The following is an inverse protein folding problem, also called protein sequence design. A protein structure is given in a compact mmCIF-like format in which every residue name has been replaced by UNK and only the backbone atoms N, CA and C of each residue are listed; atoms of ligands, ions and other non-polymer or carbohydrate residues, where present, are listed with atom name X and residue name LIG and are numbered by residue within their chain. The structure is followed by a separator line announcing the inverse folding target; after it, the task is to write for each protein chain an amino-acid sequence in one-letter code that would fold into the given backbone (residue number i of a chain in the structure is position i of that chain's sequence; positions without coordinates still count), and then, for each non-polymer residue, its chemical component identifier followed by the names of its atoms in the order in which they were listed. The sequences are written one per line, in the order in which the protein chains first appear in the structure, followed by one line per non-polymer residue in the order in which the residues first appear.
data_IF_706912363004
#
_entry.id   IF_706912363004
#
_cell.length_a   1.000
_cell.length_b   1.000
_cell.length_c   1.000
_cell.angle_alpha   90.00
_cell.angle_beta   90.00
_cell.angle_gamma   90.00
#
_symmetry.space_group_name_H-M   'P 1'
#
loop_
_entity.id
_entity.type
_entity.pdbx_description
1 polymer ?
#
# COMPACT_ATOMS: atom_id res chain seq x y z
N UNK A 1 16.90 -55.65 13.92
CA UNK A 1 17.16 -55.99 12.39
C UNK A 1 17.95 -54.92 11.55
N UNK A 2 19.41 -55.26 11.64
CA UNK A 2 19.89 -54.22 10.91
C UNK A 2 20.92 -54.41 9.57
N UNK A 3 20.23 -53.34 8.67
CA UNK A 3 20.60 -53.17 7.26
C UNK A 3 21.93 -51.81 7.13
N UNK A 4 22.98 -52.45 6.81
CA UNK A 4 24.22 -52.06 6.41
C UNK A 4 24.75 -51.05 4.95
N UNK A 5 25.43 -50.09 5.20
CA UNK A 5 25.33 -49.31 3.94
C UNK A 5 26.85 -49.96 2.71
N UNK A 6 25.99 -49.53 1.48
CA UNK A 6 27.36 -49.38 0.55
C UNK A 6 27.75 -48.67 -0.21
N UNK A 7 28.93 -48.97 -0.32
CA UNK A 7 30.06 -47.68 -0.66
C UNK A 7 29.90 -46.97 -1.91
N UNK A 8 30.40 -45.59 -2.47
CA UNK A 8 30.54 -44.99 -3.36
C UNK A 8 32.14 -45.41 -3.87
N UNK A 9 32.15 -45.73 -5.43
CA UNK A 9 33.59 -46.19 -5.86
C UNK A 9 33.89 -44.85 -6.93
N UNK A 10 34.71 -44.12 -7.41
CA UNK A 10 35.72 -43.75 -8.59
C UNK A 10 36.16 -43.57 -9.29
N UNK A 11 36.62 -43.36 -10.22
CA UNK A 11 37.51 -43.94 -10.90
C UNK A 11 38.55 -43.00 -10.97
N UNK A 12 39.51 -43.03 -11.33
CA UNK A 12 40.71 -42.30 -11.79
C UNK A 12 41.31 -41.72 -12.81
N UNK A 13 41.39 -40.85 -13.07
CA UNK A 13 42.90 -40.21 -13.94
C UNK A 13 43.61 -40.95 -15.47
N UNK A 14 43.28 -40.32 -15.89
CA UNK A 14 44.45 -40.76 -17.93
C UNK A 14 45.70 -39.68 -17.43
N UNK A 15 46.54 -39.89 -18.25
CA UNK A 15 47.61 -38.67 -17.85
C UNK A 15 48.11 -38.02 -19.09
N UNK A 16 48.71 -37.12 -18.95
CA UNK A 16 49.45 -36.32 -20.20
C UNK A 16 50.19 -37.13 -21.12
N UNK A 17 50.85 -36.72 -22.53
CA UNK A 17 51.68 -36.81 -23.14
C UNK A 17 51.98 -35.08 -23.73
N UNK A 18 53.13 -34.63 -23.34
CA UNK A 18 53.90 -33.65 -23.76
C UNK A 18 54.57 -34.26 -25.32
N UNK A 19 53.85 -33.30 -26.25
CA UNK A 19 55.21 -33.30 -27.44
C UNK A 19 55.83 -31.70 -27.76
N UNK A 20 57.21 -31.41 -27.66
CA UNK A 20 57.53 -30.12 -28.14
C UNK A 20 58.28 -30.30 -29.34
N UNK A 21 57.95 -28.99 -29.82
CA UNK A 21 58.63 -28.18 -31.01
C UNK A 21 59.23 -27.04 -30.85
N UNK A 22 60.27 -26.56 -31.06
CA UNK A 22 61.29 -25.72 -30.84
C UNK A 22 61.02 -25.25 -32.18
N UNK A 23 60.90 -23.47 -32.04
CA UNK A 23 61.35 -23.10 -33.25
C UNK A 23 61.78 -21.45 -33.21
N UNK A 24 63.03 -21.20 -33.65
CA UNK A 24 63.63 -19.60 -33.38
C UNK A 24 63.59 -18.74 -33.61
N UNK A 25 63.44 -17.58 -32.68
CA UNK A 25 63.99 -16.67 -33.38
C UNK A 25 62.94 -15.64 -34.44
N UNK A 26 62.77 -14.40 -34.48
CA UNK A 26 62.58 -13.04 -34.60
C UNK A 26 62.14 -12.22 -33.96
N UNK A 27 63.17 -11.52 -33.18
CA UNK A 27 62.53 -10.52 -32.52
C UNK A 27 62.39 -8.44 -33.39
N UNK A 28 61.66 -8.76 -33.82
CA UNK A 28 60.60 -7.14 -33.91
C UNK A 28 60.25 -6.53 -32.95
N UNK A 29 61.08 -5.38 -32.93
CA UNK A 29 60.55 -4.48 -32.02
C UNK A 29 59.46 -3.44 -32.67
N UNK A 30 58.59 -3.52 -32.05
CA UNK A 30 57.36 -2.85 -33.01
C UNK A 30 57.09 -1.84 -31.44
N UNK A 31 57.37 -0.87 -31.16
CA UNK A 31 57.26 0.12 -29.95
C UNK A 31 55.51 0.37 -30.56
N UNK A 32 54.49 -0.42 -29.97
CA UNK A 32 52.90 -0.03 -30.63
C UNK A 32 52.40 0.48 -29.21
N UNK A 33 52.18 1.64 -28.99
CA UNK A 33 51.49 2.50 -28.01
C UNK A 33 50.31 1.68 -28.14
N UNK A 34 50.22 1.10 -26.63
CA UNK A 34 48.77 0.19 -26.46
C UNK A 34 48.24 1.53 -26.02
N UNK A 35 47.36 2.19 -26.74
CA UNK A 35 45.88 3.04 -26.41
C UNK A 35 45.33 1.60 -25.37
N UNK A 36 45.27 2.16 -24.13
CA UNK A 36 44.57 1.46 -22.91
C UNK A 36 42.55 1.53 -23.51
N UNK A 37 42.50 0.86 -24.56
CA UNK A 37 40.82 0.60 -24.68
C UNK A 37 40.02 0.80 -23.90
N UNK A 38 40.04 2.31 -23.17
CA UNK A 38 39.06 2.68 -21.88
C UNK A 38 37.69 1.29 -21.96
N UNK A 39 37.63 0.23 -21.00
CA UNK A 39 36.38 -0.89 -21.48
C UNK A 39 35.27 0.42 -21.13
N UNK A 40 34.44 0.67 -22.17
CA UNK A 40 33.23 1.28 -21.76
C UNK A 40 32.90 0.90 -20.21
N UNK A 41 32.70 2.11 -19.32
CA UNK A 41 32.01 2.11 -17.59
C UNK A 41 31.01 1.40 -17.78
N UNK A 42 30.30 0.52 -17.26
CA UNK A 42 29.20 -0.81 -17.73
C UNK A 42 28.02 0.49 -16.88
N UNK A 43 27.44 0.72 -18.49
CA UNK A 43 25.85 1.43 -18.15
C UNK A 43 25.08 1.31 -16.57
N UNK A 44 25.01 2.65 -15.96
CA UNK A 44 24.54 2.15 -15.30
C UNK A 44 22.87 1.84 -15.40
N UNK A 45 22.77 0.85 -13.89
CA UNK A 45 21.32 0.02 -13.82
C UNK A 45 20.35 0.82 -13.79
N UNK A 46 18.94 0.67 -15.36
CA UNK A 46 18.40 1.39 -15.36
C UNK A 46 17.04 0.76 -14.11
N UNK A 47 16.12 1.91 -14.09
CA UNK A 47 15.04 1.07 -12.96
C UNK A 47 14.18 -0.13 -13.43
N UNK A 48 14.08 -0.23 -14.96
CA UNK A 48 13.84 -1.80 -15.67
C UNK A 48 14.79 -3.09 -15.38
N UNK A 49 15.78 -2.49 -14.86
CA UNK A 49 17.38 -3.80 -14.66
C UNK A 49 17.36 -4.01 -12.89
N UNK A 50 16.75 -3.01 -12.06
CA UNK A 50 17.28 -2.54 -11.11
C UNK A 50 16.40 -3.58 -10.44
N UNK A 51 16.50 -4.26 -9.29
CA UNK A 51 15.33 -5.22 -8.65
C UNK A 51 14.84 -4.16 -7.35
N UNK A 52 13.16 -4.55 -7.45
CA UNK A 52 12.54 -4.06 -5.95
C UNK A 52 13.03 -3.73 -4.98
N UNK A 53 14.35 -4.23 -4.53
CA UNK A 53 14.58 -4.66 -3.14
C UNK A 53 14.45 -3.01 -2.34
N UNK A 54 15.16 -1.90 -3.07
CA UNK A 54 14.48 -0.32 -2.38
C UNK A 54 13.74 -0.22 -2.15
N UNK A 55 12.36 -0.01 -3.17
CA UNK A 55 11.03 0.09 -2.81
C UNK A 55 10.44 -0.79 -1.69
N UNK A 56 10.53 -2.41 -1.96
CA UNK A 56 10.12 -2.71 -1.19
C UNK A 56 10.72 -2.67 0.66
N UNK A 57 12.11 -2.62 0.71
CA UNK A 57 12.66 -2.11 1.81
C UNK A 57 11.78 -0.68 2.58
N UNK A 58 11.63 0.11 2.20
CA UNK A 58 11.64 1.13 2.27
C UNK A 58 9.85 1.21 2.65
N UNK A 59 8.78 0.44 1.77
CA UNK A 59 7.16 -0.10 2.04
C UNK A 59 7.70 -0.82 3.61
N UNK A 60 8.44 -1.81 3.57
CA UNK A 60 8.28 -2.53 5.07
C UNK A 60 8.75 -1.73 6.34
N UNK A 61 9.45 -0.54 5.82
CA UNK A 61 9.69 0.39 6.98
C UNK A 61 8.87 1.35 7.38
N UNK A 62 8.07 1.68 6.36
CA UNK A 62 6.81 2.55 6.21
C UNK A 62 6.22 1.77 7.07
N UNK A 63 5.50 0.53 6.75
CA UNK A 63 4.32 0.01 7.33
C UNK A 63 4.60 -0.23 8.92
N UNK A 64 5.92 -0.77 9.04
CA UNK A 64 6.10 -0.32 10.80
C UNK A 64 6.32 0.56 11.78
N UNK A 65 6.41 1.97 10.89
CA UNK A 65 6.29 3.06 11.68
C UNK A 65 4.96 3.02 11.45
N UNK A 66 4.17 3.17 10.73
CA UNK A 66 2.39 3.24 10.85
C UNK A 66 1.67 1.94 11.65
N UNK A 67 2.56 1.14 12.10
CA UNK A 67 1.86 0.01 13.15
C UNK A 67 2.47 0.87 14.63
N UNK A 68 4.05 1.34 14.47
CA UNK A 68 3.94 1.50 15.76
C UNK A 68 4.13 2.88 16.13
N UNK A 69 3.69 4.11 14.73
CA UNK A 69 3.60 5.26 15.33
C UNK A 69 2.26 5.40 15.88
N UNK A 70 2.27 6.89 16.29
CA UNK A 70 1.01 7.26 17.27
C UNK A 70 -0.14 7.88 16.19
N UNK A 71 -1.06 7.75 16.05
CA UNK A 71 -1.96 8.78 15.39
C UNK A 71 -2.39 8.54 13.55
N UNK A 72 -1.85 7.38 13.60
CA UNK A 72 -1.93 6.55 12.24
C UNK A 72 -3.18 5.77 12.01
N UNK A 73 -4.37 6.81 12.35
CA UNK A 73 -5.67 6.12 11.94
C UNK A 73 -5.82 5.73 10.55
N UNK A 74 -6.68 4.74 9.59
CA UNK A 74 -6.75 4.39 8.25
C UNK A 74 -6.22 5.46 7.49
N UNK A 75 -7.12 6.59 7.20
CA UNK A 75 -7.40 7.76 6.57
C UNK A 75 -5.74 8.25 6.51
N UNK A 76 -5.42 8.76 7.77
CA UNK A 76 -4.03 9.30 7.64
C UNK A 76 -2.67 8.42 7.29
N UNK A 77 -2.54 6.98 7.24
CA UNK A 77 -2.28 5.86 7.21
C UNK A 77 -1.78 5.72 5.24
N UNK A 78 -3.12 5.93 4.87
CA UNK A 78 -3.34 6.14 3.23
C UNK A 78 -2.63 6.80 2.23
N UNK A 79 -3.13 8.26 3.23
CA UNK A 79 -2.46 9.14 2.75
C UNK A 79 -0.61 8.72 3.03
N UNK A 80 -0.02 8.69 3.70
CA UNK A 80 1.33 8.88 4.09
C UNK A 80 1.72 8.08 2.34
N UNK A 81 1.05 6.44 2.72
CA UNK A 81 1.60 5.58 2.02
C UNK A 81 1.39 5.96 0.16
N UNK A 82 0.11 6.70 0.12
CA UNK A 82 -0.11 7.29 -1.10
C UNK A 82 1.12 8.48 -1.62
N UNK A 83 1.41 9.34 -0.95
CA UNK A 83 2.73 10.20 -1.24
C UNK A 83 4.29 9.76 -1.17
N UNK A 84 4.39 8.71 -0.54
CA UNK A 84 5.51 7.64 -0.54
C UNK A 84 5.60 7.19 -2.00
N UNK A 85 4.18 6.79 -2.30
CA UNK A 85 4.46 5.88 -3.23
C UNK A 85 4.85 6.61 -4.90
N UNK A 86 4.12 8.06 -4.78
CA UNK A 86 4.13 8.76 -6.11
C UNK A 86 5.61 9.12 -5.67
N UNK A 87 5.82 9.59 -4.85
CA UNK A 87 7.69 10.05 -4.43
C UNK A 87 8.73 9.13 -5.05
N UNK A 88 8.75 7.99 -4.80
CA UNK A 88 9.12 6.80 -4.98
C UNK A 88 9.05 6.69 -6.84
N UNK A 89 7.55 6.84 -7.28
CA UNK A 89 7.53 6.30 -9.01
C UNK A 89 8.01 7.83 -9.67
N UNK A 90 8.05 9.18 -9.22
CA UNK A 90 8.53 10.43 -10.09
C UNK A 90 9.94 10.42 -9.62
N UNK A 91 10.45 9.86 -8.41
CA UNK A 91 12.15 9.47 -8.53
C UNK A 91 13.17 8.84 -9.78
N UNK A 92 12.10 7.89 -10.05
CA UNK A 92 12.50 6.54 -11.13
C UNK A 92 12.01 6.63 -12.67
N UNK A 93 10.56 7.59 -12.58
CA UNK A 93 10.22 7.61 -13.76
C UNK A 93 10.96 7.61 -15.10
N UNK A 94 11.88 9.00 -14.95
CA UNK A 94 12.59 9.73 -16.17
C UNK A 94 13.53 8.33 -16.68
N UNK A 95 13.86 7.56 -15.65
CA UNK A 95 15.26 6.12 -15.96
C UNK A 95 14.23 5.31 -16.80
N UNK A 96 12.90 5.29 -16.70
CA UNK A 96 12.06 4.39 -17.62
C UNK A 96 11.67 4.40 -18.71
N UNK A 97 11.80 3.86 -19.80
CA UNK A 97 11.88 4.38 -21.17
C UNK A 97 10.34 4.28 -21.98
N UNK A 98 9.80 3.77 -21.15
CA UNK A 98 8.23 3.63 -21.63
C UNK A 98 7.37 4.10 -20.80
N UNK A 99 7.76 5.09 -19.68
CA UNK A 99 7.18 5.79 -18.42
C UNK A 99 7.33 7.17 -18.98
N UNK A 100 6.52 7.84 -18.22
CA UNK A 100 6.46 9.97 -18.02
C UNK A 100 6.05 9.57 -16.50
N UNK A 101 6.10 11.11 -15.83
CA UNK A 101 5.50 11.96 -15.11
C UNK A 101 4.25 11.57 -15.13
N UNK A 102 3.49 12.05 -14.07
CA UNK A 102 2.18 12.16 -13.44
C UNK A 102 2.26 13.52 -13.03
N UNK A 103 2.89 14.37 -13.31
CA UNK A 103 2.77 15.84 -13.46
C UNK A 103 1.80 16.68 -14.90
N UNK A 104 1.04 17.02 -13.94
CA UNK A 104 -0.17 17.91 -14.88
C UNK A 104 -1.56 16.80 -15.54
N UNK A 105 -1.44 15.27 -14.18
CA UNK A 105 -2.09 14.47 -14.39
C UNK A 105 -2.87 14.18 -13.38
N UNK A 106 -2.27 14.44 -12.27
CA UNK A 106 -2.81 14.99 -10.88
C UNK A 106 -3.47 16.14 -10.59
N UNK A 107 -4.32 16.22 -9.85
CA UNK A 107 -4.72 17.28 -8.84
C UNK A 107 -3.84 18.20 -8.21
N UNK A 108 -3.72 19.27 -8.76
CA UNK A 108 -2.74 20.28 -8.25
C UNK A 108 -0.88 20.45 -8.22
N UNK A 109 -0.59 18.75 -9.18
CA UNK A 109 0.49 18.32 -9.29
C UNK A 109 1.13 19.24 -10.92
N UNK A 110 1.31 19.70 -11.26
CA UNK A 110 1.45 20.71 -11.88
C UNK A 110 2.88 20.57 -12.99
N UNK A 111 3.80 20.45 -12.07
CA UNK A 111 5.41 20.42 -12.23
C UNK A 111 6.12 19.30 -11.30
N UNK A 112 7.33 18.67 -11.60
CA UNK A 112 8.34 18.52 -10.75
C UNK A 112 9.81 18.73 -11.20
N UNK A 113 10.68 18.85 -10.62
CA UNK A 113 12.30 18.77 -11.09
C UNK A 113 12.59 17.44 -12.19
N UNK A 114 13.09 17.98 -12.96
CA UNK A 114 13.71 16.94 -14.03
C UNK A 114 15.01 16.48 -13.69
N UNK A 115 15.73 15.81 -14.46
CA UNK A 115 17.00 14.99 -14.41
C UNK A 115 17.77 16.39 -15.54
N UNK A 116 19.06 16.50 -15.03
CA UNK A 116 19.94 16.73 -16.08
C UNK A 116 20.12 16.48 -17.46
N UNK A 117 19.74 17.22 -18.76
CA UNK A 117 20.09 16.28 -20.17
C UNK A 117 21.68 15.90 -20.14
N UNK A 118 21.89 14.72 -20.65
CA UNK A 118 23.07 14.01 -21.01
C UNK A 118 23.50 13.55 -19.88
N UNK A 119 22.98 14.03 -18.19
CA UNK A 119 23.80 13.34 -17.56
C UNK A 119 23.46 11.83 -17.24
N UNK A 120 23.60 10.98 -16.59
CA UNK A 120 23.73 9.19 -16.07
C UNK A 120 22.95 9.77 -14.65
N UNK A 121 22.70 8.62 -14.34
CA UNK A 121 21.79 8.53 -12.88
C UNK A 121 21.73 7.06 -11.95
N UNK A 122 21.48 6.47 -11.25
CA UNK A 122 21.43 5.60 -10.63
C UNK A 122 20.60 5.46 -9.98
N UNK A 123 19.05 5.07 -10.50
CA UNK A 123 17.80 5.17 -9.73
C UNK A 123 17.22 4.70 -8.80
N UNK A 124 17.98 3.47 -8.51
CA UNK A 124 17.92 2.78 -6.85
C UNK A 124 18.37 3.69 -6.17
N UNK A 125 19.70 4.73 -6.40
CA UNK A 125 20.35 5.72 -5.10
C UNK A 125 19.02 6.91 -5.38
N UNK A 126 18.18 7.35 -6.56
CA UNK A 126 17.25 8.76 -6.72
C UNK A 126 15.79 8.19 -5.71
N UNK A 127 15.78 6.61 -6.13
CA UNK A 127 14.55 6.00 -5.50
C UNK A 127 15.29 6.24 -3.62
N UNK A 128 16.09 5.74 -3.16
CA UNK A 128 16.48 5.22 -1.56
C UNK A 128 16.48 7.18 -1.04
N UNK A 129 16.86 7.73 -1.90
CA UNK A 129 16.95 9.25 -1.32
C UNK A 129 15.89 9.91 -1.07
N UNK A 130 14.49 9.54 -2.31
CA UNK A 130 13.74 10.05 -2.12
C UNK A 130 12.71 9.66 -1.33
N UNK A 131 12.70 8.27 -0.70
CA UNK A 131 12.02 7.27 0.11
C UNK A 131 12.33 8.43 1.53
N UNK A 132 13.28 8.10 2.05
CA UNK A 132 13.99 8.76 2.96
C UNK A 132 13.45 9.58 3.22
N UNK A 133 13.79 10.84 2.36
CA UNK A 133 13.46 12.13 2.55
C UNK A 133 11.63 12.77 3.09
N UNK A 134 11.16 11.79 1.78
CA UNK A 134 9.51 11.86 1.84
C UNK A 134 8.84 11.02 3.25
N UNK A 135 9.66 9.81 3.65
CA UNK A 135 8.71 9.17 4.83
C UNK A 135 9.32 10.16 6.52
N UNK A 136 10.84 10.82 6.19
CA UNK A 136 10.97 11.53 7.60
C UNK A 136 9.78 12.43 7.39
N UNK A 137 9.62 13.39 6.28
CA UNK A 137 8.68 14.42 6.54
C UNK A 137 7.05 14.33 6.18
N UNK A 138 6.56 12.73 6.35
CA UNK A 138 5.31 12.15 6.42
C UNK A 138 5.25 11.96 7.82
N UNK A 139 6.04 11.44 8.34
CA UNK A 139 6.11 10.80 9.93
C UNK A 139 7.13 12.04 10.85
N UNK A 140 6.67 12.90 10.94
CA UNK A 140 7.27 14.20 11.56
C UNK A 140 7.14 13.59 13.02
N UNK A 141 6.18 13.24 13.89
CA UNK A 141 6.25 12.90 14.53
C UNK A 141 7.06 11.24 15.41
N UNK A 142 7.32 10.43 14.36
CA UNK A 142 8.18 9.63 14.43
C UNK A 142 9.69 10.19 15.53
N UNK A 143 9.67 9.04 16.55
CA UNK A 143 10.56 9.25 17.26
C UNK A 143 12.00 8.97 17.03
N UNK A 144 12.90 9.21 18.11
CA UNK A 144 14.35 9.35 18.04
C UNK A 144 14.67 8.19 17.23
N UNK A 145 14.33 6.90 18.01
CA UNK A 145 14.79 5.61 17.94
C UNK A 145 14.27 4.91 16.07
N UNK A 146 13.17 5.62 16.21
CA UNK A 146 11.85 5.19 14.51
C UNK A 146 13.06 6.43 13.33
N UNK A 147 13.55 7.57 13.49
CA UNK A 147 14.53 8.29 12.68
C UNK A 147 15.59 8.06 12.75
N UNK A 148 16.75 7.17 14.03
CA UNK A 148 17.78 6.33 13.45
C UNK A 148 17.81 5.01 12.54
N UNK A 149 16.64 4.67 12.60
CA UNK A 149 15.82 3.57 11.68
C UNK A 149 16.15 3.55 10.37
N UNK A 150 15.35 4.96 9.91
CA UNK A 150 15.05 5.30 8.68
C UNK A 150 16.44 6.03 7.92
N UNK A 151 17.26 6.46 8.81
CA UNK A 151 18.43 6.89 8.58
C UNK A 151 19.53 5.83 8.57
N UNK A 152 19.32 4.56 9.28
CA UNK A 152 20.27 3.49 8.66
C UNK A 152 19.76 2.87 7.54
N UNK A 153 18.75 2.91 7.23
CA UNK A 153 18.13 1.73 5.79
C UNK A 153 18.60 2.86 5.38
N UNK A 154 18.64 3.94 4.78
CA UNK A 154 18.70 4.76 3.70
C UNK A 154 20.67 4.48 3.43
N UNK A 155 21.46 4.90 4.80
CA UNK A 155 22.46 4.28 4.52
C UNK A 155 23.19 2.96 4.04
N UNK A 156 22.55 2.22 4.39
CA UNK A 156 22.37 0.81 4.29
C UNK A 156 22.38 0.55 2.51
N UNK A 157 21.46 0.90 2.11
CA UNK A 157 21.15 1.15 0.56
C UNK A 157 21.66 1.89 -0.01
N UNK A 158 22.60 3.05 0.14
CA UNK A 158 23.63 3.74 -0.45
C UNK A 158 24.94 3.25 -0.43
N UNK A 159 25.12 2.06 0.55
CA UNK A 159 26.48 1.54 0.76
C UNK A 159 27.16 0.91 -0.66
N UNK A 160 26.25 0.56 -1.58
CA UNK A 160 27.11 -0.67 -2.48
C UNK A 160 26.87 1.08 -3.46
N UNK A 161 26.52 1.83 -3.91
CA UNK A 161 26.47 3.06 -5.47
C UNK A 161 27.64 4.14 -4.36
N UNK A 162 27.90 4.04 -3.16
CA UNK A 162 28.64 5.27 -2.82
C UNK A 162 29.42 5.76 -3.57
N UNK A 163 30.75 4.78 -4.67
CA UNK A 163 31.81 5.51 -5.22
C UNK A 163 31.43 5.77 -6.70
N UNK A 164 29.95 5.35 -7.28
CA UNK A 164 29.65 6.10 -8.49
C UNK A 164 29.63 7.13 -8.91
N UNK A 165 30.16 7.39 -10.03
CA UNK A 165 30.35 9.03 -10.36
C UNK A 165 29.09 9.64 -10.31
N UNK A 166 27.93 9.23 -10.89
CA UNK A 166 26.58 9.72 -10.30
C UNK A 166 25.94 9.61 -9.16
N UNK A 167 26.58 8.90 -8.31
CA UNK A 167 25.96 8.85 -6.93
C UNK A 167 25.02 10.49 -6.18
N UNK A 168 26.14 11.30 -5.88
CA UNK A 168 25.36 12.55 -5.41
C UNK A 168 24.40 13.16 -6.29
N UNK A 169 24.67 13.00 -7.28
CA UNK A 169 23.83 13.36 -8.04
C UNK A 169 22.25 13.13 -8.30
N UNK A 170 22.54 11.59 -8.08
CA UNK A 170 21.27 10.78 -8.16
C UNK A 170 20.46 11.12 -6.66
N UNK A 171 21.52 11.44 -5.34
CA UNK A 171 20.68 11.52 -4.58
C UNK A 171 20.06 12.76 -4.12
N UNK A 172 20.88 13.99 -4.73
CA UNK A 172 20.50 15.27 -4.88
C UNK A 172 18.88 15.30 -5.68
N UNK A 173 18.86 15.02 -6.80
CA UNK A 173 17.69 14.56 -7.70
C UNK A 173 16.22 13.83 -6.84
N UNK A 174 16.86 12.76 -6.38
CA UNK A 174 15.21 12.17 -5.45
C UNK A 174 14.75 13.07 -4.30
N UNK A 175 15.71 13.56 -3.74
CA UNK A 175 15.59 14.60 -2.78
C UNK A 175 14.76 16.12 -2.98
N UNK A 176 15.13 16.31 -4.44
CA UNK A 176 14.16 17.31 -5.14
C UNK A 176 13.11 16.72 -5.00
N UNK A 177 12.85 15.33 -6.40
CA UNK A 177 11.62 15.00 -5.75
C UNK A 177 10.67 14.61 -4.63
N UNK A 178 11.34 14.48 -3.76
CA UNK A 178 10.76 13.96 -2.70
C UNK A 178 10.24 15.53 -2.08
N UNK A 179 11.30 16.66 -1.90
CA UNK A 179 10.29 17.75 -1.69
C UNK A 179 9.84 18.12 -2.35
N UNK A 180 9.52 18.01 -3.55
CA UNK A 180 8.45 18.74 -4.54
C UNK A 180 7.27 17.93 -3.95
N UNK A 181 6.71 17.07 -3.93
CA UNK A 181 5.89 16.28 -3.48
C UNK A 181 5.34 16.21 -1.86
N UNK A 182 6.42 16.61 -1.05
CA UNK A 182 6.19 16.72 0.24
C UNK A 182 5.31 18.20 0.09
N UNK A 183 5.67 18.99 -0.54
CA UNK A 183 5.23 20.33 -0.89
C UNK A 183 3.90 20.45 -1.16
N UNK A 184 3.84 19.34 -2.03
CA UNK A 184 2.45 19.70 -2.86
C UNK A 184 1.54 18.87 -2.03
N UNK A 185 2.32 17.83 -0.78
CA UNK A 185 1.24 17.07 0.07
C UNK A 185 0.58 17.97 1.04
N UNK A 186 1.49 19.22 1.54
CA UNK A 186 0.78 19.99 3.04
C UNK A 186 -0.07 20.59 2.11
N UNK A 187 -0.56 21.00 1.08
CA UNK A 187 -1.69 21.65 0.68
C UNK A 187 -3.01 20.69 0.29
N UNK A 188 -2.92 19.87 0.87
CA UNK A 188 -4.23 18.76 0.36
C UNK A 188 -5.24 18.58 1.72
N UNK A 189 -5.18 18.81 2.64
CA UNK A 189 -5.98 19.47 4.01
C UNK A 189 -5.65 18.44 4.91
N UNK A 190 -5.08 17.55 4.56
CA UNK A 190 -4.56 16.00 5.92
C UNK A 190 -3.48 16.55 5.76
N UNK A 191 -2.77 17.18 6.10
CA UNK A 191 -1.01 17.45 6.64
C UNK A 191 -1.06 17.73 7.69
N UNK A 192 -0.14 16.48 8.27
CA UNK A 192 -0.24 16.12 10.01
C UNK A 192 -1.86 16.11 10.55
N UNK A 193 -2.27 15.22 9.62
CA UNK A 193 -3.30 14.73 10.14
C UNK A 193 -3.54 13.58 11.13
N UNK A 194 -2.04 12.91 11.88
CA UNK A 194 -1.79 12.42 13.25
C UNK A 194 -1.97 13.10 14.23
N UNK A 195 -1.76 14.36 14.12
CA UNK A 195 -2.17 14.91 15.91
C UNK A 195 -3.56 15.72 15.63
N UNK A 196 -4.37 15.50 14.94
CA UNK A 196 -5.50 15.77 14.48
C UNK A 196 -7.05 14.56 14.65
N UNK A 197 -6.45 13.58 15.02
CA UNK A 197 -7.23 12.99 14.37
C UNK A 197 -8.97 12.75 15.22
N UNK A 198 -9.10 13.43 16.63
CA UNK A 198 -10.50 13.15 16.78
C UNK A 198 -10.43 14.99 17.40
N UNK A 199 -11.07 15.61 16.46
CA UNK A 199 -11.24 17.11 16.88
C UNK A 199 -12.41 17.68 17.50
N UNK A 200 -12.12 18.22 18.93
CA UNK A 200 -13.49 18.71 19.60
C UNK A 200 -14.18 19.49 18.94
N UNK A 201 -13.96 20.08 17.61
CA UNK A 201 -14.89 21.17 17.28
C UNK A 201 -16.23 20.24 16.56
N UNK A 202 -15.83 18.91 16.28
CA UNK A 202 -17.24 18.26 15.33
C UNK A 202 -17.95 17.61 16.73
N UNK A 203 -19.23 18.23 16.15
CA UNK A 203 -20.18 18.07 17.26
C UNK A 203 -21.27 16.96 16.02
N UNK A 204 -21.51 15.21 16.42
CA UNK A 204 -22.24 14.71 15.27
C UNK A 204 -23.59 14.99 15.55
N UNK A 205 -24.25 14.93 14.29
CA UNK A 205 -25.88 15.28 14.33
C UNK A 205 -26.47 14.36 15.20
N UNK A 206 -27.67 14.79 15.98
CA UNK A 206 -28.51 14.05 16.40
C UNK A 206 -30.28 13.40 15.93
N UNK A 207 -30.58 12.38 15.94
CA UNK A 207 -31.39 11.51 15.26
C UNK A 207 -31.76 10.43 14.88
N UNK A 208 -32.85 10.06 15.01
CA UNK A 208 -33.26 8.48 14.45
C UNK A 208 -32.09 7.80 13.07
N UNK A 209 -31.81 6.80 13.29
CA UNK A 209 -30.83 6.04 12.54
C UNK A 209 -29.38 6.89 12.22
N UNK A 210 -29.47 7.78 12.93
CA UNK A 210 -27.92 8.51 12.92
C UNK A 210 -26.94 7.67 13.79
N UNK A 211 -25.62 7.95 13.36
CA UNK A 211 -24.68 7.41 13.97
C UNK A 211 -24.29 8.13 15.75
N UNK A 212 -23.87 7.33 16.36
CA UNK A 212 -24.02 7.81 17.87
C UNK A 212 -22.27 7.35 18.04
N UNK A 213 -21.43 7.90 19.32
CA UNK A 213 -20.27 7.10 19.67
C UNK A 213 -20.87 6.00 20.78
N UNK A 214 -20.54 4.49 20.13
CA UNK A 214 -20.49 3.50 21.19
C UNK A 214 -20.11 3.55 22.44
N UNK A 215 -20.68 3.12 23.51
CA UNK A 215 -20.29 2.93 24.50
C UNK A 215 -18.75 2.38 24.52
N UNK A 216 -17.54 2.45 25.74
CA UNK A 216 -16.60 2.28 25.44
C UNK A 216 -15.92 2.99 24.51
N UNK A 217 -15.78 3.35 23.37
CA UNK A 217 -15.39 4.62 22.46
C UNK A 217 -14.62 5.32 23.02
N UNK A 218 -13.90 6.59 22.57
CA UNK A 218 -13.59 7.86 23.08
C UNK A 218 -14.51 8.94 23.21
N UNK A 219 -15.62 8.69 22.37
CA UNK A 219 -16.83 9.52 22.17
C UNK A 219 -16.46 10.28 21.27
N UNK A 220 -15.40 10.22 20.69
CA UNK A 220 -15.08 11.27 19.71
C UNK A 220 -15.21 10.91 18.46
N UNK A 221 -15.74 11.79 17.10
CA UNK A 221 -15.45 10.79 15.97
C UNK A 221 -14.07 11.63 14.68
N UNK A 222 -13.74 10.10 14.19
CA UNK A 222 -12.06 10.16 14.10
C UNK A 222 -12.52 10.35 12.57
N UNK A 223 -11.51 11.57 12.40
CA UNK A 223 -11.48 12.06 11.11
C UNK A 223 -12.46 12.74 10.50
N UNK A 224 -13.39 13.47 10.95
CA UNK A 224 -14.53 13.52 10.71
C UNK A 224 -14.42 14.80 9.41
N UNK A 225 -13.69 15.57 9.38
CA UNK A 225 -13.68 16.24 7.66
C UNK A 225 -12.57 15.35 6.83
N UNK A 226 -11.92 14.37 6.73
CA UNK A 226 -10.91 13.64 5.97
C UNK A 226 -11.75 13.88 4.64
N UNK A 227 -13.10 13.42 4.02
CA UNK A 227 -13.94 13.51 2.55
C UNK A 227 -13.85 14.84 2.03
N UNK A 228 -12.95 15.83 2.75
CA UNK A 228 -13.18 17.03 2.56
C UNK A 228 -11.44 17.39 1.86
N UNK A 229 -10.56 16.46 1.93
CA UNK A 229 -9.42 16.85 1.44
C UNK A 229 -9.09 16.05 0.22
N UNK A 230 -8.31 17.22 -0.34
CA UNK A 230 -7.64 16.64 -2.49
C UNK A 230 -7.45 15.29 -2.22
N UNK A 231 -8.12 14.97 -3.61
CA UNK A 231 -8.09 13.97 -4.15
C UNK A 231 -6.58 13.73 -4.95
N UNK A 232 -6.14 12.70 -5.46
CA UNK A 232 -5.04 12.03 -6.18
C UNK A 232 -5.49 12.65 -7.69
N UNK A 233 -6.31 11.81 -8.11
CA UNK A 233 -7.08 11.91 -9.20
C UNK A 233 -8.01 12.75 -9.26
N UNK A 234 -8.33 13.68 -10.49
CA UNK A 234 -9.10 14.66 -11.18
C UNK A 234 -10.98 14.05 -10.87
N UNK A 235 -10.57 12.67 -11.72
CA UNK A 235 -12.15 11.96 -12.08
C UNK A 235 -12.34 11.88 -10.93
N UNK A 236 -11.57 11.45 -9.72
CA UNK A 236 -12.58 10.61 -8.32
C UNK A 236 -13.01 11.86 -7.65
N UNK A 237 -12.66 12.94 -7.39
CA UNK A 237 -13.39 14.29 -7.16
C UNK A 237 -14.53 14.44 -7.42
N UNK A 238 -14.97 14.26 -9.41
CA UNK A 238 -16.34 14.32 -9.67
C UNK A 238 -17.22 12.76 -9.79
N UNK A 239 -16.68 11.87 -9.56
CA UNK A 239 -17.53 10.71 -9.04
C UNK A 239 -18.62 11.36 -8.12
N UNK A 240 -20.02 10.76 -8.86
CA UNK A 240 -21.26 11.27 -7.65
C UNK A 240 -20.90 9.63 -6.59
N UNK A 241 -21.26 10.42 -5.75
CA UNK A 241 -21.92 10.24 -4.42
C UNK A 241 -22.69 8.99 -4.01
N UNK A 242 -22.07 7.50 -3.76
CA UNK A 242 -23.20 6.51 -3.77
C UNK A 242 -24.52 7.19 -2.65
N UNK A 243 -25.77 6.60 -3.13
CA UNK A 243 -26.76 6.68 -2.50
C UNK A 243 -27.10 5.83 -1.03
N UNK A 244 -27.97 5.98 -0.53
CA UNK A 244 -28.17 4.75 0.63
C UNK A 244 -29.41 4.13 -0.35
N UNK A 245 -29.36 2.92 -0.24
CA UNK A 245 -30.79 1.93 -0.87
C UNK A 245 -31.84 1.66 -0.46
N UNK A 246 -31.69 2.24 0.85
CA UNK A 246 -33.26 2.14 1.60
C UNK A 246 -33.18 2.95 2.85
N UNK A 247 -34.40 3.66 3.06
CA UNK A 247 -34.86 4.56 4.73
C UNK A 247 -34.98 3.61 5.51
N UNK A 248 -34.37 4.42 6.66
CA UNK A 248 -34.68 3.96 8.17
C UNK A 248 -36.23 3.41 8.32
N UNK A 249 -36.14 2.36 8.84
CA UNK A 249 -37.17 2.05 9.55
C UNK A 249 -36.77 0.47 10.28
N UNK A 250 -38.11 0.64 11.59
CA UNK A 250 -37.73 -0.45 12.05
C UNK A 250 -38.90 -1.21 12.44
N UNK A 251 -39.76 -1.35 11.34
CA UNK A 251 -40.48 -2.31 10.89
C UNK A 251 -40.24 -3.57 10.22
N UNK A 252 -41.02 -4.18 10.78
CA UNK A 252 -40.60 -5.84 10.55
C UNK A 252 -40.72 -5.96 8.58
N UNK A 253 -40.13 -6.17 8.34
CA UNK A 253 -40.18 -6.07 6.37
C UNK A 253 -39.59 -5.20 6.14
N UNK A 254 -38.98 -4.11 6.20
CA UNK A 254 -38.75 -3.04 5.67
C UNK A 254 -37.13 -3.00 5.20
N UNK A 255 -36.84 -2.79 4.36
CA UNK A 255 -35.54 -3.17 3.51
C UNK A 255 -34.15 -2.59 4.75
N UNK A 256 -34.23 -1.85 5.50
CA UNK A 256 -33.32 -1.46 7.26
C UNK A 256 -33.46 -2.66 7.89
N UNK A 257 -34.86 -2.84 8.07
CA UNK A 257 -35.07 -4.03 9.48
C UNK A 257 -34.07 -5.31 9.04
N UNK A 258 -34.23 -5.83 7.49
CA UNK A 258 -33.54 -6.93 7.49
C UNK A 258 -32.35 -6.83 7.12
N UNK A 259 -31.82 -5.62 7.01
CA UNK A 259 -30.43 -5.61 7.10
C UNK A 259 -29.55 -5.57 8.37
N UNK A 260 -30.46 -5.26 8.91
CA UNK A 260 -30.19 -5.13 10.97
C UNK A 260 -30.69 -6.87 11.52
N UNK A 261 -31.75 -7.55 10.80
CA UNK A 261 -31.81 -8.53 11.61
C UNK A 261 -30.35 -9.62 10.65
N UNK A 262 -30.59 -9.60 9.53
CA UNK A 262 -29.19 -10.02 9.06
C UNK A 262 -28.00 -10.28 9.85
N UNK A 263 -27.36 -9.28 10.04
CA UNK A 263 -26.32 -9.02 11.17
C UNK A 263 -26.77 -9.42 12.17
N UNK A 264 -27.79 -9.18 13.22
CA UNK A 264 -27.99 -10.36 14.34
C UNK A 264 -28.30 -11.79 14.46
N UNK A 265 -28.66 -12.31 13.05
CA UNK A 265 -28.61 -13.55 13.24
C UNK A 265 -27.36 -14.23 12.86
N UNK A 266 -26.48 -13.82 11.79
CA UNK A 266 -24.87 -13.67 11.44
C UNK A 266 -24.29 -13.94 12.44
N UNK A 267 -24.58 -13.04 13.54
CA UNK A 267 -23.52 -12.95 14.66
C UNK A 267 -24.06 -14.15 15.77
N UNK A 268 -25.02 -14.53 15.95
CA UNK A 268 -25.48 -15.87 16.83
C UNK A 268 -24.98 -17.26 16.17
N UNK A 269 -24.70 -17.37 14.92
CA UNK A 269 -24.80 -18.69 13.70
C UNK A 269 -23.14 -18.22 12.94
N UNK A 270 -22.28 -17.86 13.60
CA UNK A 270 -20.62 -17.39 12.46
C UNK A 270 -20.13 -19.55 13.09
N UNK A 271 -19.75 -19.93 12.14
CA UNK A 271 -19.07 -21.08 12.20
C UNK A 271 -17.46 -20.44 12.52
N UNK A 272 -16.63 -21.09 12.71
CA UNK A 272 -15.24 -21.08 13.22
C UNK A 272 -14.10 -20.43 11.70
N UNK A 273 -14.33 -20.62 10.44
CA UNK A 273 -14.17 -19.90 9.50
C UNK A 273 -14.66 -18.45 9.69
N UNK A 274 -15.52 -18.34 9.71
CA UNK A 274 -16.52 -17.15 9.62
C UNK A 274 -15.59 -15.85 10.54
N UNK A 275 -15.05 -16.58 11.51
CA UNK A 275 -14.73 -15.75 12.94
C UNK A 275 -13.22 -15.53 12.49
N UNK A 276 -12.50 -16.56 12.33
CA UNK A 276 -11.50 -16.22 11.78
C UNK A 276 -11.31 -15.59 10.51
N UNK A 277 -11.94 -15.33 9.27
CA UNK A 277 -12.29 -14.39 8.13
C UNK A 277 -12.38 -12.89 9.04
N UNK A 278 -13.25 -12.49 10.24
CA UNK A 278 -13.52 -11.40 10.39
C UNK A 278 -12.52 -10.96 11.01
N UNK A 279 -11.68 -12.10 12.64
CA UNK A 279 -10.59 -11.32 12.95
C UNK A 279 -9.52 -11.51 12.25
N UNK A 280 -9.07 -11.97 11.34
CA UNK A 280 -7.85 -11.70 10.33
C UNK A 280 -8.44 -10.30 9.62
N UNK A 281 -8.89 -10.39 9.16
CA UNK A 281 -9.00 -8.16 8.95
C UNK A 281 -9.70 -7.70 9.45
N UNK A 282 -9.73 -7.74 11.12
CA UNK A 282 -9.97 -6.62 11.72
C UNK A 282 -8.98 -5.41 11.47
N UNK A 283 -7.80 -5.71 11.14
CA UNK A 283 -7.10 -4.81 10.74
C UNK A 283 -6.85 -3.84 12.27
N UNK A 284 -7.00 -3.75 13.53
CA UNK A 284 -7.33 -3.06 14.48
C UNK A 284 -5.80 -2.30 15.10
N UNK A 285 -5.87 -1.84 16.11
CA UNK A 285 -4.51 -1.51 16.78
C UNK A 285 -3.86 -2.59 16.96
N UNK A 286 -2.35 -2.15 17.00
CA UNK A 286 -1.18 -3.00 17.12
C UNK A 286 -1.13 -3.83 15.07
N UNK A 287 -1.54 -3.03 14.08
CA UNK A 287 -1.57 -3.59 13.08
C UNK A 287 -0.86 -2.68 12.40
N UNK A 288 -0.45 -3.15 10.99
CA UNK A 288 -0.25 -2.14 9.90
C UNK A 288 -1.50 -1.28 9.16
N UNK A 289 -2.58 -1.29 9.62
CA UNK A 289 -3.55 -0.83 9.41
C UNK A 289 -4.27 -1.19 7.84
N UNK A 290 -5.58 -0.83 8.10
CA UNK A 290 -6.19 -1.46 6.89
C UNK A 290 -5.47 -1.20 5.13
N UNK A 291 -4.99 0.15 5.15
CA UNK A 291 -4.25 0.38 4.10
C UNK A 291 -3.08 -0.25 3.88
N UNK A 292 -2.39 -0.11 4.87
CA UNK A 292 -1.03 -0.87 5.51
C UNK A 292 -1.53 -2.44 4.84
N UNK A 293 -2.24 -2.64 5.04
CA UNK A 293 -2.63 -4.40 4.39
C UNK A 293 -3.03 -4.34 3.03
N UNK A 294 -3.36 -3.48 2.28
CA UNK A 294 -3.83 -3.28 1.11
C UNK A 294 -1.81 -3.50 0.09
N UNK A 295 -1.33 -2.10 1.02
CA UNK A 295 0.10 -2.04 0.19
C UNK A 295 0.98 -3.58 0.73
N UNK A 296 1.21 -4.13 1.84
CA UNK A 296 1.21 -5.73 2.14
C UNK A 296 1.07 -6.43 1.11
N UNK A 297 0.34 -6.90 0.69
CA UNK A 297 -0.29 -8.14 -0.51
C UNK A 297 0.28 -6.83 -1.78
N UNK A 298 0.10 -5.62 -2.02
CA UNK A 298 1.14 -5.33 -3.04
C UNK A 298 2.06 -5.73 -3.13
N UNK A 299 3.56 -5.94 -1.81
CA UNK A 299 4.75 -6.42 -1.57
C UNK A 299 4.62 -7.65 -2.13
N UNK A 300 3.91 -8.62 -1.32
CA UNK A 300 3.63 -9.67 -1.68
C UNK A 300 3.70 -10.25 -2.67
N UNK A 301 3.07 -9.84 -3.54
CA UNK A 301 2.76 -9.58 -5.36
C UNK A 301 4.01 -9.74 -6.18
N UNK A 302 4.68 -8.15 -5.17
CA UNK A 302 5.87 -7.99 -5.95
C UNK A 302 6.93 -9.02 -5.94
N UNK A 303 7.06 -9.29 -4.49
CA UNK A 303 8.07 -10.25 -4.22
C UNK A 303 8.11 -11.91 -5.43
N UNK A 304 6.89 -12.00 -5.05
CA UNK A 304 6.46 -13.29 -5.71
C UNK A 304 6.64 -13.41 -7.27
N UNK A 305 7.09 -12.35 -8.01
CA UNK A 305 7.31 -12.24 -9.55
C UNK A 305 8.85 -11.71 -9.43
N UNK A 306 9.74 -11.76 -8.49
CA UNK A 306 11.23 -10.91 -8.55
C UNK A 306 10.47 -9.53 -9.45
N UNK A 307 9.83 -8.74 -8.90
CA UNK A 307 9.39 -7.14 -9.70
C UNK A 307 10.71 -6.52 -9.78
N UNK A 308 11.01 -5.48 -10.86
CA UNK A 308 12.11 -4.78 -10.90
C UNK A 308 11.55 -3.38 -10.43
N UNK A 309 12.53 -2.29 -9.98
CA UNK A 309 12.25 -1.40 -9.16
C UNK A 309 11.39 -0.24 -9.89
N UNK A 310 10.89 -0.66 -11.32
CA UNK A 310 10.31 0.24 -12.15
C UNK A 310 8.72 0.04 -11.94
N UNK A 311 8.57 -1.61 -11.93
CA UNK A 311 7.09 -2.03 -11.55
C UNK A 311 6.86 -2.04 -10.10
N UNK A 312 7.38 -2.08 -9.78
CA UNK A 312 7.90 -2.05 -7.74
C UNK A 312 7.02 -0.49 -7.88
N UNK A 313 7.63 0.72 -8.14
CA UNK A 313 7.43 2.44 -8.12
C UNK A 313 6.17 2.17 -8.63
N UNK A 314 5.40 2.11 -10.16
CA UNK A 314 4.63 2.03 -10.75
C UNK A 314 3.18 1.59 -9.78
N UNK A 315 3.29 0.14 -9.13
CA UNK A 315 2.59 -0.58 -8.06
C UNK A 315 2.13 0.17 -6.89
N UNK A 316 3.10 0.72 -6.64
CA UNK A 316 2.71 1.49 -4.92
C UNK A 316 2.55 2.33 -5.31
N UNK A 317 2.66 3.78 -6.14
CA UNK A 317 2.21 4.52 -6.73
C UNK A 317 0.69 4.48 -6.88
N UNK A 318 0.13 3.53 -7.99
CA UNK A 318 -1.12 3.31 -8.60
C UNK A 318 -1.76 2.59 -7.18
N UNK A 319 -1.21 1.88 -6.33
CA UNK A 319 -2.60 1.17 -4.97
C UNK A 319 -2.38 2.50 -3.89
N UNK A 320 -1.17 3.20 -3.98
CA UNK A 320 -1.56 3.93 -2.92
C UNK A 320 -2.40 5.14 -3.04
N UNK A 321 -2.11 5.89 -4.10
CA UNK A 321 -3.34 6.68 -4.80
C UNK A 321 -4.80 6.01 -4.74
N UNK A 322 -5.19 4.94 -4.88
CA UNK A 322 -6.19 4.49 -4.68
C UNK A 322 -6.84 4.03 -3.60
N UNK A 323 -5.96 3.23 -2.74
CA UNK A 323 -6.59 3.58 -1.97
C UNK A 323 -6.84 4.58 -0.57
N UNK A 324 -5.83 5.97 -0.77
CA UNK A 324 -5.98 7.12 -0.15
C UNK A 324 -6.98 7.89 -0.71
N UNK A 325 -7.59 7.72 -2.60
CA UNK A 325 -8.33 8.43 -2.85
C UNK A 325 -10.19 7.52 -2.08
N UNK A 326 -9.78 6.67 -2.09
CA UNK A 326 -11.00 5.51 -1.69
C UNK A 326 -11.19 6.08 -0.14
N UNK A 327 -9.94 6.28 0.84
CA UNK A 327 -10.40 6.70 2.28
C UNK A 327 -11.08 8.23 2.21
N UNK A 328 -10.67 9.13 1.23
CA UNK A 328 -11.39 10.11 1.12
C UNK A 328 -12.83 10.40 0.89
N UNK A 329 -13.35 9.66 -0.10
CA UNK A 329 -14.64 9.13 -1.16
C UNK A 329 -15.15 8.64 0.41
N UNK A 330 -14.72 7.81 0.72
CA UNK A 330 -15.31 7.10 1.83
C UNK A 330 -15.72 7.48 3.14
N UNK A 331 -15.26 8.74 3.49
CA UNK A 331 -15.15 9.56 4.58
C UNK A 331 -16.05 10.69 4.42
N UNK A 332 -15.83 11.04 3.06
CA UNK A 332 -17.21 12.11 2.82
C UNK A 332 -18.36 11.12 2.90
N UNK A 333 -18.43 9.86 2.37
CA UNK A 333 -20.21 9.45 2.49
C UNK A 333 -20.30 8.93 4.04
N UNK A 334 -19.32 8.70 4.92
CA UNK A 334 -19.81 8.81 6.04
C UNK A 334 -19.96 9.68 6.85
N UNK A 335 -19.44 11.13 6.49
CA UNK A 335 -19.77 12.41 7.70
C UNK A 335 -20.67 12.95 6.98
N UNK A 336 -21.26 12.66 5.48
CA UNK A 336 -22.12 12.85 4.67
C UNK A 336 -24.00 12.71 4.93
N UNK A 337 -23.73 11.08 5.33
CA UNK A 337 -24.92 10.32 5.60
C UNK A 337 -25.15 9.88 7.26
N UNK A 338 -23.89 10.18 8.04
CA UNK A 338 -24.06 9.89 9.25
C UNK A 338 -24.50 8.58 9.69
N UNK A 339 -24.46 7.50 8.89
CA UNK A 339 -25.31 6.59 9.03
C UNK A 339 -25.30 5.74 10.34
N UNK A 340 -25.89 4.82 11.71
CA UNK A 340 -25.75 3.97 12.35
C UNK A 340 -25.09 3.38 12.33
N UNK A 341 -24.28 2.83 13.47
CA UNK A 341 -23.76 1.62 13.34
C UNK A 341 -24.75 -0.03 13.60
N UNK A 342 -24.25 -1.30 12.66
CA UNK A 342 -25.31 -1.78 13.50
C UNK A 342 -25.29 -2.40 15.30
N UNK A 343 -24.42 -2.00 15.77
CA UNK A 343 -24.54 -1.87 17.43
C UNK A 343 -25.63 -1.03 17.84
N UNK A 344 -25.93 0.21 17.47
CA UNK A 344 -27.13 0.68 17.75
C UNK A 344 -28.31 0.16 17.75
N UNK A 345 -28.18 -0.30 16.53
CA UNK A 345 -30.17 -0.85 15.50
C UNK A 345 -30.32 -2.16 16.31
N UNK A 346 -29.27 -3.28 16.06
CA UNK A 346 -29.37 -4.33 17.05
C UNK A 346 -29.85 -4.57 18.51
N UNK A 347 -29.09 -3.54 19.25
CA UNK A 347 -29.52 -3.36 20.80
C UNK A 347 -30.95 -2.40 20.90
N UNK A 348 -31.68 -1.84 19.98
CA UNK A 348 -32.79 -1.15 19.59
C UNK A 348 -34.22 -2.26 19.34
N UNK A 349 -33.78 -2.86 18.30
CA UNK A 349 -34.55 -3.91 17.45
C UNK A 349 -34.77 -5.30 18.20
N UNK A 350 -33.52 -5.49 18.69
CA UNK A 350 -33.56 -7.11 18.57
C UNK A 350 -33.13 -7.59 20.26
N UNK A 351 -31.82 -6.92 20.55
CA UNK A 351 -31.16 -7.52 22.03
C UNK A 351 -30.39 -6.37 22.44
N UNK A 352 -30.78 -5.69 23.59
CA UNK A 352 -30.09 -4.22 24.85
C UNK A 352 -28.71 -5.05 24.73
N UNK A 353 -28.16 -6.06 25.22
CA UNK A 353 -27.19 -6.34 25.38
C UNK A 353 -26.30 -6.70 24.59
N UNK A 354 -26.41 -7.05 23.11
CA UNK A 354 -26.00 -7.43 22.01
C UNK A 354 -24.62 -6.44 21.99
N UNK A 355 -23.29 -7.42 21.65
CA UNK A 355 -22.04 -6.75 21.70
C UNK A 355 -21.78 -7.27 19.87
N UNK A 356 -20.89 -7.03 18.99
CA UNK A 356 -20.52 -7.35 17.64
C UNK A 356 -19.27 -7.90 18.16
N UNK A 357 -18.59 -9.21 17.21
CA UNK A 357 -17.39 -9.20 17.23
C UNK A 357 -16.43 -8.64 17.09
N UNK A 358 -16.58 -7.59 16.36
CA UNK A 358 -15.16 -6.62 16.28
C UNK A 358 -15.56 -5.53 17.14
N UNK A 359 -14.77 -4.57 17.78
CA UNK A 359 -14.94 -3.66 18.42
C UNK A 359 -15.47 -2.39 17.16
N UNK A 360 -16.61 -1.78 17.46
CA UNK A 360 -16.83 -0.77 16.49
C UNK A 360 -16.34 0.36 16.71
N UNK A 361 -15.54 0.45 15.36
CA UNK A 361 -15.00 1.55 15.01
C UNK A 361 -15.72 3.24 15.11
N UNK A 362 -14.92 4.11 15.97
CA UNK A 362 -15.75 5.93 16.76
C UNK A 362 -15.88 6.66 14.73
N UNK A 363 -16.50 5.72 14.06
CA UNK A 363 -17.15 6.53 12.99
C UNK A 363 -18.32 6.26 12.41
N UNK A 364 -19.13 6.92 11.46
CA UNK A 364 -20.10 6.23 10.96
C UNK A 364 -20.25 5.26 10.04
N UNK A 365 -20.93 4.50 9.68
CA UNK A 365 -21.53 3.03 9.20
C UNK A 365 -20.97 3.30 7.50
N UNK A 366 -21.78 4.19 7.39
CA UNK A 366 -22.04 3.75 5.48
C UNK A 366 -21.17 4.79 4.57
N UNK A 367 -20.03 4.47 3.68
CA UNK A 367 -19.79 2.95 3.33
C UNK A 367 -18.73 2.52 4.25
N UNK A 368 -18.42 1.07 4.06
CA UNK A 368 -17.67 0.32 4.50
C UNK A 368 -15.75 0.77 3.73
N UNK A 369 -15.48 1.05 4.80
CA UNK A 369 -13.83 1.63 4.95
C UNK A 369 -13.17 0.59 3.83
N UNK A 370 -12.84 -0.73 4.67
CA UNK A 370 -12.41 -2.01 4.58
C UNK A 370 -12.93 -2.62 2.42
N UNK A 371 -14.39 -2.55 2.57
CA UNK A 371 -14.42 -2.80 0.97
C UNK A 371 -14.27 -2.08 0.48
N UNK A 372 -14.10 -0.47 0.36
CA UNK A 372 -13.58 0.50 -0.51
C UNK A 372 -12.65 0.84 -0.62
N UNK A 373 -11.62 0.25 -0.06
CA UNK A 373 -9.69 -0.23 0.07
C UNK A 373 -9.94 -1.16 -0.66
N UNK A 374 -10.27 -2.45 -0.66
CA UNK A 374 -10.00 -3.70 -0.88
C UNK A 374 -10.27 -3.67 -2.32
N UNK A 375 -12.04 -3.17 -2.64
CA UNK A 375 -12.17 -3.00 -4.16
C UNK A 375 -11.10 -1.95 -4.96
N UNK A 376 -10.77 -0.67 -4.18
CA UNK A 376 -9.51 -0.31 -5.06
C UNK A 376 -8.41 -0.70 -5.58
N UNK A 377 -7.45 -1.51 -4.21
CA UNK A 377 -6.40 -2.26 -4.63
C UNK A 377 -6.89 -3.69 -5.76
N UNK A 378 -8.20 -4.18 -5.86
CA UNK A 378 -7.89 -5.54 -6.42
C UNK A 378 -8.12 -4.95 -8.07
N UNK A 379 -9.07 -3.48 -8.26
CA UNK A 379 -9.46 -3.59 -9.43
C UNK A 379 -7.93 -2.99 -10.05
N UNK A 380 -6.66 -2.15 -9.04
CA UNK A 380 -5.54 -2.02 -9.42
C UNK A 380 -4.79 -2.51 -9.97
N UNK A 381 -4.26 -3.64 -9.11
CA UNK A 381 -3.90 -4.82 -9.05
C UNK A 381 -3.81 -5.78 -10.06
N UNK A 382 -5.63 -6.12 -10.52
CA UNK A 382 -5.76 -7.52 -11.47
C UNK A 382 -5.62 -6.34 -12.91
N UNK A 383 -5.42 -4.70 -12.47
CA UNK A 383 -5.12 -4.38 -14.29
C UNK A 383 -3.64 -4.21 -14.31
N UNK A 384 -2.79 -4.16 -13.18
CA UNK A 384 -1.54 -4.51 -13.68
C UNK A 384 -0.60 -5.82 -13.53
N UNK A 385 -1.36 -6.81 -12.93
CA UNK A 385 -0.79 -7.96 -12.96
C UNK A 385 -1.86 -9.28 -13.44
N UNK A 386 -2.65 -8.88 -14.37
CA UNK A 386 -3.70 -9.83 -14.17
C UNK A 386 -5.35 -10.13 -12.98
N UNK A 387 -6.57 -10.11 -13.79
CA UNK A 387 -7.54 -10.03 -12.81
C UNK A 387 -7.75 -11.67 -12.28
N UNK A 388 -7.15 -12.81 -12.85
CA UNK A 388 -6.80 -14.10 -11.80
C UNK A 388 -5.65 -14.33 -11.41
N UNK A 389 -4.47 -13.78 -11.28
CA UNK A 389 -3.58 -13.79 -10.47
C UNK A 389 -4.52 -14.39 -8.72
N UNK A 390 -3.80 -15.25 -8.86
CA UNK A 390 -3.52 -16.29 -7.86
C UNK A 390 -2.49 -15.98 -6.68
N UNK A 391 -2.64 -15.60 -4.93
CA UNK A 391 -1.64 -15.20 -4.24
C UNK A 391 -2.02 -16.02 -2.61
N UNK A 392 -1.04 -16.01 -1.90
CA UNK A 392 -0.98 -16.35 -0.95
C UNK A 392 -1.07 -14.75 0.27
N UNK A 393 -2.05 -14.14 0.89
CA UNK A 393 -1.45 -13.44 2.14
C UNK A 393 -1.02 -13.82 3.44
N UNK A 394 0.06 -13.26 3.26
CA UNK A 394 0.82 -13.73 4.91
C UNK A 394 1.22 -12.41 5.81
N UNK A 395 0.52 -11.32 5.37
CA UNK A 395 0.32 -10.30 6.12
C UNK A 395 0.65 -10.55 7.36
N UNK A 396 -0.30 -10.93 8.23
CA UNK A 396 -0.56 -11.10 9.86
C UNK A 396 0.27 -12.60 10.44
N UNK A 397 0.78 -13.05 9.34
CA UNK A 397 1.77 -14.69 9.94
C UNK A 397 1.95 -14.40 11.23
N UNK A 398 3.23 -13.06 11.53
CA UNK A 398 3.88 -13.56 12.48
C UNK A 398 3.07 -12.38 13.47
N UNK A 399 1.80 -12.80 13.79
CA UNK A 399 0.60 -12.53 14.99
C UNK A 399 0.55 -14.05 15.55
N UNK A 400 1.16 -14.87 14.99
CA UNK A 400 0.99 -16.85 15.60
C UNK A 400 -0.56 -17.01 15.47
N UNK A 401 -0.81 -17.66 16.26
CA UNK A 401 -2.15 -18.93 15.85
C UNK A 401 -3.57 -17.69 15.71
N UNK A 402 -4.38 -18.09 14.55
CA UNK A 402 -5.43 -17.21 14.13
C UNK A 402 -5.67 -16.42 13.36
N UNK A 403 -4.08 -16.02 12.85
CA UNK A 403 -3.41 -15.46 11.81
C UNK A 403 -2.76 -16.22 10.41
N UNK A 404 -2.96 -17.51 10.64
CA UNK A 404 -2.64 -18.24 9.31
C UNK A 404 -2.56 -17.48 7.60
N UNK A 405 -1.40 -17.75 7.10
CA UNK A 405 -1.22 -17.37 5.72
C UNK A 405 -3.34 -17.45 5.29
N UNK A 406 -3.66 -16.62 3.99
CA UNK A 406 -4.75 -16.77 3.66
C UNK A 406 -4.58 -17.27 1.77
N UNK A 407 -4.88 -18.33 1.04
CA UNK A 407 -5.27 -18.16 -0.24
C UNK A 407 -6.00 -17.83 -1.05
N UNK A 408 -5.86 -16.90 -2.35
CA UNK A 408 -6.75 -16.47 -2.61
C UNK A 408 -6.80 -16.64 -4.11
N UNK A 409 -7.39 -16.61 -4.99
CA UNK A 409 -7.69 -17.24 -6.34
C UNK A 409 -7.50 -16.39 -7.47
N UNK A 410 -7.94 -15.26 -6.53
CA UNK A 410 -8.02 -13.98 -7.79
C UNK A 410 -7.77 -12.03 -6.56
N UNK A 411 -7.63 -11.58 -7.14
CA UNK A 411 -7.66 -9.96 -6.65
C UNK A 411 -9.14 -9.78 -5.87
N UNK A 412 -10.16 -10.14 -7.07
CA UNK A 412 -11.23 -9.87 -6.42
C UNK A 412 -11.35 -10.84 -5.24
N UNK A 413 -11.02 -12.21 -5.28
CA UNK A 413 -11.96 -13.18 -3.41
C UNK A 413 -11.68 -12.43 -2.69
N UNK A 414 -9.71 -11.75 -2.66
CA UNK A 414 -9.50 -10.86 -1.50
C UNK A 414 -10.24 -10.34 -1.41
N UNK A 415 -10.96 -9.04 -2.09
CA UNK A 415 -11.49 -7.83 -1.42
C UNK A 415 -12.71 -8.18 -1.04
N UNK A 416 -13.68 -9.46 -1.75
CA UNK A 416 -15.04 -10.18 -1.43
C UNK A 416 -15.09 -10.53 0.04
N UNK A 417 -14.06 -11.16 0.19
CA UNK A 417 -13.49 -11.72 1.84
C UNK A 417 -13.48 -10.25 2.42
N UNK A 418 -12.20 -9.66 2.23
CA UNK A 418 -12.63 -8.19 3.08
C UNK A 418 -13.63 -7.71 3.32
N UNK A 419 -14.20 -7.67 2.49
CA UNK A 419 -15.47 -7.11 2.73
C UNK A 419 -16.75 -7.80 3.56
N UNK A 420 -16.90 -9.20 3.40
CA UNK A 420 -17.76 -10.11 4.12
C UNK A 420 -17.48 -9.98 5.56
N UNK A 421 -16.38 -9.87 5.75
CA UNK A 421 -15.83 -10.01 7.17
C UNK A 421 -16.34 -9.04 8.29
N UNK A 422 -16.78 -7.68 7.73
CA UNK A 422 -16.85 -6.57 8.55
C UNK A 422 -19.13 -6.73 8.54
N UNK A 423 -19.77 -7.82 8.08
CA UNK A 423 -20.85 -8.42 8.41
C UNK A 423 -20.33 -9.67 9.46
N UNK A 424 -19.53 -10.38 9.61
CA UNK A 424 -19.17 -11.44 10.27
C UNK A 424 -18.41 -10.30 11.35
N UNK A 425 -17.63 -9.56 11.01
CA UNK A 425 -17.20 -8.71 12.42
C UNK A 425 -18.47 -7.97 13.65
N UNK A 426 -19.92 -8.13 12.83
CA UNK A 426 -21.12 -7.28 13.10
C UNK A 426 -20.98 -5.85 13.35
N UNK A 427 -19.86 -5.30 12.41
CA UNK A 427 -19.93 -3.54 12.28
C UNK A 427 -20.22 -3.08 11.07
N UNK A 428 -20.85 -3.56 9.93
CA UNK A 428 -21.13 -3.28 8.86
C UNK A 428 -22.83 -4.04 8.57
N UNK A 429 -23.52 -2.94 8.06
CA UNK A 429 -24.72 -3.66 6.96
C UNK A 429 -23.79 -4.49 5.85
N UNK A 430 -25.08 -4.88 4.77
CA UNK A 430 -24.06 -6.18 3.88
C UNK A 430 -24.22 -4.78 2.66
N UNK A 431 -25.37 -4.01 2.89
CA UNK A 431 -25.38 -2.72 1.62
C UNK A 431 -23.55 -1.89 1.90
N UNK A 432 -23.83 -1.52 3.07
CA UNK A 432 -22.26 -0.87 2.84
C UNK A 432 -21.45 -1.28 2.65
N UNK A 433 -21.14 -2.71 2.75
CA UNK A 433 -19.46 -3.76 1.96
C UNK A 433 -20.00 -3.97 0.81
N UNK A 434 -21.44 -3.93 0.14
CA UNK A 434 -21.34 -3.86 -1.15
C UNK A 434 -21.30 -2.99 -2.18
N UNK A 435 -21.74 -1.40 -1.67
CA UNK A 435 -21.79 -0.43 -2.33
C UNK A 435 -19.98 0.18 -2.00
N UNK A 436 -19.24 -0.10 -0.68
CA UNK A 436 -18.25 0.26 -0.56
C UNK A 436 -17.05 -0.29 -1.81
N UNK A 437 -17.53 -1.66 -1.96
CA UNK A 437 -16.71 -2.10 -3.07
C UNK A 437 -17.12 -1.87 -4.42
N UNK A 438 -17.89 -1.30 -4.79
CA UNK A 438 -18.45 -0.91 -5.65
C UNK A 438 -17.49 0.50 -6.26
N UNK A 439 -17.50 1.15 -5.46
CA UNK A 439 -16.94 2.56 -5.20
C UNK A 439 -15.46 2.60 -5.16
N UNK A 440 -15.16 1.96 -4.10
CA UNK A 440 -13.61 1.20 -4.47
C UNK A 440 -13.05 1.17 -5.91
N UNK A 441 -13.92 -0.40 -6.38
CA UNK A 441 -13.50 -0.39 -7.82
C UNK A 441 -13.61 0.97 -8.66
N UNK A 442 -14.60 1.61 -8.54
CA UNK A 442 -14.69 2.94 -9.63
C UNK A 442 -13.40 3.84 -9.41
N UNK A 443 -13.39 3.91 -8.01
CA UNK A 443 -11.75 4.85 -7.92
C UNK A 443 -10.40 4.09 -8.37
N UNK A 444 -10.64 2.71 -8.40
CA UNK A 444 -9.27 2.07 -8.75
C UNK A 444 -9.23 2.27 -10.72
N UNK A 445 -10.41 1.99 -11.22
CA UNK A 445 -10.39 2.26 -12.47
C UNK A 445 -9.93 3.82 -12.83
N UNK A 446 -9.92 4.92 -12.04
CA UNK A 446 -9.74 6.74 -12.53
C UNK A 446 -8.59 6.46 -12.01
N UNK A 447 -7.76 5.60 -10.91
CA UNK A 447 -6.11 5.69 -10.87
C UNK A 447 -5.56 4.51 -12.15
N UNK A 448 -6.27 3.85 -12.30
CA UNK A 448 -5.69 2.79 -13.94
C UNK A 448 -5.76 3.71 -15.00
N UNK A 449 -6.26 4.48 -15.24
CA UNK A 449 -6.78 5.49 -16.36
C UNK A 449 -5.43 6.56 -16.18
N UNK A 450 -4.89 7.03 -14.90
CA UNK A 450 -3.72 7.44 -15.47
C UNK A 450 -2.81 7.51 -16.18
N UNK A 451 -2.02 8.00 -17.58
CA UNK A 451 -1.21 7.50 -18.29
C UNK A 451 -0.10 7.49 -17.10
N UNK A 452 0.95 6.23 -17.00
CA UNK A 452 1.91 5.72 -16.75
C UNK A 452 2.75 5.77 -17.65
N UNK A 453 2.27 5.11 -19.19
CA UNK A 453 3.31 4.82 -20.13
C UNK A 453 2.91 6.35 -21.20
N UNK A 454 4.01 6.59 -21.99
CA UNK A 454 3.78 7.61 -23.02
C UNK A 454 3.29 6.76 -24.08
#
# INVERSE_FOLDING_TARGET
MALTPFPLAWPTAFSARLIGSLAVAGALLLNGCSQDAEQPEPASPTAETSTADVATKWTDLELRLIKNGTGFTPPVASRALAYAGVALYEAVAPGMVANQSLAGQLTGLSTLPKPEAGQSYNWAVAANAAEALIIKSLFGNATPAQRTTIDSLETALNLPYRTAAEFDRSVKYGQQIAQAVFDWSRTDGGHEGYLSNQPTSFVPPVGVGLWVPANGTSGRAVQPYWGQNRLFVPANATMPMPGLSYSYSTQPGSAYYAQVQEVYNTSRSLTAAQRAIATYWADGGQTISPPGHSISITSIVLRSRNATLAAAAEAYARVGMAVSDAFVSCWKCKYQYNWERPITAVQAMFNPAWQPLLATPPFPEFVSGHSAQSGATAKVLGDLFGSQTAFVDNTHQARGAGYEPRAFASFAAFADEAAVSRLYGGIHFRSANEVGLTEGQKVGRNVSALRFKR
#
